data_IF_724890469275
#
_entry.id   IF_724890469275
#
_cell.length_a   1.000
_cell.length_b   1.000
_cell.length_c   1.000
_cell.angle_alpha   90.00
_cell.angle_beta   90.00
_cell.angle_gamma   90.00
#
_symmetry.space_group_name_H-M   'P 1'
#
loop_
_entity.id
_entity.type
_entity.pdbx_description
1 polymer ?
#
# COMPACT_ATOMS: atom_id res chain seq x y z
N UNK A 1 32.05 -27.27 4.90
CA UNK A 1 31.36 -26.70 4.03
C UNK A 1 31.21 -25.04 4.00
N UNK A 2 31.77 -23.93 3.47
CA UNK A 2 31.49 -22.60 3.76
C UNK A 2 29.44 -22.90 3.62
N UNK A 3 29.26 -22.18 4.38
CA UNK A 3 27.86 -22.22 4.06
C UNK A 3 27.64 -20.86 3.21
N UNK A 4 27.36 -21.13 2.08
CA UNK A 4 27.12 -20.20 1.05
C UNK A 4 26.05 -19.68 1.36
N UNK A 5 26.39 -18.11 2.25
CA UNK A 5 25.85 -16.48 2.37
C UNK A 5 23.71 -16.90 1.84
N UNK A 6 22.98 -16.93 1.34
CA UNK A 6 21.72 -17.06 1.07
C UNK A 6 21.80 -15.65 0.41
N UNK A 7 21.68 -15.90 -0.64
CA UNK A 7 21.55 -14.74 -1.76
C UNK A 7 20.04 -14.11 -1.95
N UNK A 8 19.70 -13.23 -0.66
CA UNK A 8 18.18 -12.77 -0.27
C UNK A 8 17.57 -11.65 -1.98
N UNK A 9 18.64 -11.27 -2.80
CA UNK A 9 17.76 -10.72 -4.13
C UNK A 9 17.80 -11.78 -5.18
N UNK A 10 17.93 -12.90 -4.95
CA UNK A 10 17.77 -14.36 -5.85
C UNK A 10 16.42 -15.32 -5.29
N UNK A 11 15.70 -14.22 -4.08
CA UNK A 11 14.66 -15.44 -3.52
C UNK A 11 13.71 -15.74 -4.47
N UNK A 12 12.86 -16.41 -4.72
CA UNK A 12 11.59 -16.75 -5.66
C UNK A 12 10.56 -15.60 -5.66
N UNK A 13 10.65 -14.98 -4.11
CA UNK A 13 9.17 -14.60 -3.90
C UNK A 13 9.44 -12.68 -4.76
N UNK A 14 11.13 -12.31 -3.94
CA UNK A 14 11.93 -11.10 -4.83
C UNK A 14 11.77 -11.21 -6.36
N UNK A 15 12.13 -12.31 -7.28
CA UNK A 15 12.07 -12.73 -8.18
C UNK A 15 10.81 -12.26 -9.14
N UNK A 16 9.11 -12.79 -8.23
CA UNK A 16 8.05 -12.51 -8.85
C UNK A 16 7.90 -10.79 -8.72
N UNK A 17 8.50 -10.27 -7.11
CA UNK A 17 8.41 -8.63 -7.09
C UNK A 17 9.09 -8.18 -7.99
N UNK A 18 10.01 -8.34 -9.15
CA UNK A 18 10.76 -7.95 -9.91
C UNK A 18 10.01 -7.68 -11.16
N UNK A 19 9.20 -9.05 -11.19
CA UNK A 19 8.23 -9.11 -12.56
C UNK A 19 7.00 -8.22 -12.10
N UNK A 20 6.67 -8.00 -11.00
CA UNK A 20 5.90 -6.87 -10.14
C UNK A 20 5.97 -5.85 -11.14
N UNK A 21 7.43 -5.24 -11.06
CA UNK A 21 7.86 -3.92 -10.98
C UNK A 21 7.84 -3.71 -12.28
N UNK A 22 8.09 -4.73 -13.32
CA UNK A 22 8.34 -4.39 -14.91
C UNK A 22 6.90 -4.46 -15.36
N UNK A 23 6.09 -5.01 -14.47
CA UNK A 23 4.39 -5.31 -15.19
C UNK A 23 4.23 -3.79 -15.13
N UNK A 24 4.48 -3.39 -13.38
CA UNK A 24 4.08 -2.04 -13.31
C UNK A 24 4.37 -0.70 -14.08
N UNK A 25 5.95 -0.29 -14.67
CA UNK A 25 6.20 0.29 -15.31
C UNK A 25 5.63 -0.05 -16.65
N UNK A 26 5.12 -0.72 -17.10
CA UNK A 26 3.92 -1.19 -18.66
C UNK A 26 2.80 -0.55 -18.55
N UNK A 27 2.47 -0.78 -17.12
CA UNK A 27 0.81 -0.31 -17.14
C UNK A 27 1.41 1.13 -17.29
N UNK A 28 2.29 1.88 -16.31
CA UNK A 28 2.06 3.07 -16.14
C UNK A 28 2.79 3.92 -17.38
N UNK A 29 3.06 3.15 -19.13
CA UNK A 29 3.42 3.51 -20.13
C UNK A 29 1.97 3.21 -20.72
N UNK A 30 1.63 2.17 -20.97
CA UNK A 30 0.35 2.23 -21.02
C UNK A 30 -0.72 3.22 -21.09
N UNK A 31 -1.27 3.41 -19.83
CA UNK A 31 -1.86 4.18 -19.03
C UNK A 31 -2.58 5.17 -19.94
N UNK A 32 -2.22 6.45 -20.55
CA UNK A 32 -2.87 7.33 -21.66
C UNK A 32 -3.17 6.74 -23.01
N UNK A 33 -2.47 5.71 -23.75
CA UNK A 33 -2.92 5.11 -25.27
C UNK A 33 -3.01 3.96 -25.06
N UNK A 34 -2.74 3.17 -24.63
CA UNK A 34 -3.42 1.92 -24.16
C UNK A 34 -4.07 1.33 -23.24
N UNK A 35 -5.13 1.82 -22.84
CA UNK A 35 -6.26 1.28 -22.03
C UNK A 35 -6.11 0.04 -21.10
N UNK A 36 -6.26 -1.13 -22.19
CA UNK A 36 -6.72 -2.56 -22.32
C UNK A 36 -5.22 -2.95 -21.38
N UNK A 37 -4.25 -2.83 -22.28
CA UNK A 37 -2.72 -2.89 -21.76
C UNK A 37 -2.41 -2.48 -20.27
N UNK A 38 -2.52 -1.23 -19.95
CA UNK A 38 -2.43 -0.80 -18.77
C UNK A 38 -3.13 -1.55 -17.58
N UNK A 39 -4.52 -1.77 -18.02
CA UNK A 39 -5.28 -2.32 -16.74
C UNK A 39 -4.69 -4.04 -16.84
N UNK A 40 -4.47 -4.26 -17.96
CA UNK A 40 -3.89 -5.66 -17.80
C UNK A 40 -2.57 -5.89 -16.81
N UNK A 41 -1.67 -5.58 -17.38
CA UNK A 41 -0.49 -5.21 -17.05
C UNK A 41 -0.68 -4.77 -15.64
N UNK A 42 -1.47 -3.46 -14.82
CA UNK A 42 -1.89 -3.35 -13.38
C UNK A 42 -2.24 -4.79 -12.95
N UNK A 43 -3.44 -5.47 -12.88
CA UNK A 43 -3.95 -6.60 -12.38
C UNK A 43 -3.52 -7.36 -12.31
N UNK A 44 -2.48 -7.99 -13.44
CA UNK A 44 -1.30 -8.87 -13.12
C UNK A 44 -0.43 -8.65 -12.30
N UNK A 45 0.21 -7.37 -12.33
CA UNK A 45 1.07 -6.96 -10.80
C UNK A 45 0.61 -7.05 -9.74
N UNK A 46 -0.97 -6.58 -9.52
CA UNK A 46 -1.61 -6.69 -8.42
C UNK A 46 -1.86 -8.10 -8.11
N UNK A 47 -2.31 -8.93 -9.06
CA UNK A 47 -2.97 -10.59 -8.64
C UNK A 47 -1.31 -10.98 -8.59
N UNK A 48 -0.42 -10.86 -8.59
CA UNK A 48 0.88 -11.35 -8.32
C UNK A 48 1.47 -11.45 -6.86
N UNK A 49 0.70 -10.10 -6.22
CA UNK A 49 1.29 -10.17 -5.52
C UNK A 49 0.80 -10.78 -3.68
N UNK A 50 -0.17 -11.34 -3.92
CA UNK A 50 -0.51 -12.36 -3.44
C UNK A 50 0.53 -13.81 -3.82
N UNK A 51 0.63 -13.84 -4.51
CA UNK A 51 1.29 -15.19 -4.86
C UNK A 51 3.20 -14.87 -4.32
N UNK A 52 3.59 -13.84 -4.58
CA UNK A 52 5.17 -13.61 -3.90
C UNK A 52 5.19 -13.91 -2.38
N UNK A 53 4.08 -13.67 -1.35
CA UNK A 53 3.61 -13.95 -0.05
C UNK A 53 3.62 -15.13 -0.27
N UNK A 54 2.65 -16.27 -0.74
CA UNK A 54 2.38 -17.66 -0.59
C UNK A 54 4.11 -18.20 -0.88
N UNK A 55 4.69 -17.49 -2.24
CA UNK A 55 6.13 -18.51 -2.42
C UNK A 55 7.03 -18.17 -0.98
N UNK A 56 7.30 -16.75 -0.68
CA UNK A 56 7.94 -16.54 0.86
C UNK A 56 7.43 -17.53 1.81
N UNK A 57 6.62 -17.56 2.02
CA UNK A 57 6.11 -18.53 3.20
C UNK A 57 6.14 -20.09 2.63
N UNK A 58 5.79 -20.42 1.54
CA UNK A 58 6.10 -22.21 1.26
C UNK A 58 7.30 -22.22 1.04
N UNK A 59 8.52 -21.36 0.73
CA UNK A 59 9.68 -21.69 0.73
C UNK A 59 10.93 -21.41 1.76
N UNK A 60 9.90 -20.63 2.79
CA UNK A 60 10.38 -20.03 4.29
C UNK A 60 11.73 -18.59 3.67
N UNK A 61 11.28 -18.36 2.41
CA UNK A 61 12.20 -17.25 2.39
C UNK A 61 11.45 -15.31 2.61
N UNK A 62 10.72 -15.51 3.21
CA UNK A 62 10.53 -14.64 4.23
C UNK A 62 11.50 -13.37 4.47
N UNK A 63 11.27 -12.38 4.27
CA UNK A 63 12.47 -11.47 4.21
C UNK A 63 11.75 -9.70 4.20
N UNK A 64 12.79 -9.05 5.40
CA UNK A 64 13.06 -7.58 5.30
C UNK A 64 12.65 -7.04 3.69
N UNK A 65 13.77 -7.36 3.15
CA UNK A 65 14.09 -6.44 1.59
C UNK A 65 12.54 -7.02 0.87
N UNK A 66 12.35 -8.33 0.79
CA UNK A 66 11.24 -8.53 0.10
C UNK A 66 9.76 -7.84 0.44
N UNK A 67 9.32 -7.74 2.30
CA UNK A 67 8.25 -6.82 2.01
C UNK A 67 8.09 -5.98 2.27
N UNK A 68 9.20 -5.19 2.02
CA UNK A 68 10.02 -3.83 1.47
C UNK A 68 9.64 -3.40 0.07
N UNK A 69 9.82 -4.49 -1.16
CA UNK A 69 10.10 -4.42 -2.12
C UNK A 69 8.19 -4.40 -2.62
N UNK A 70 7.70 -5.46 -1.70
CA UNK A 70 6.53 -5.82 -2.44
C UNK A 70 5.49 -4.07 -1.84
N UNK A 71 5.96 -3.74 -0.48
CA UNK A 71 5.10 -2.58 -0.03
C UNK A 71 5.52 -1.25 -0.89
N UNK A 72 6.47 -1.46 -1.71
CA UNK A 72 6.87 0.18 -1.85
C UNK A 72 6.13 -0.63 -3.59
N UNK A 73 5.99 -1.26 -4.67
CA UNK A 73 5.66 -1.79 -5.47
C UNK A 73 4.17 -1.25 -5.39
N UNK A 74 3.07 -1.74 -4.42
CA UNK A 74 1.77 -1.14 -4.49
C UNK A 74 1.81 -0.04 -4.98
N UNK A 75 2.29 0.84 -3.87
CA UNK A 75 2.44 2.34 -3.34
C UNK A 75 2.86 2.82 -4.88
N UNK A 76 3.85 2.93 -5.25
CA UNK A 76 3.98 3.07 -6.79
C UNK A 76 2.84 2.95 -7.95
N UNK A 77 2.65 1.74 -7.53
CA UNK A 77 1.36 1.10 -8.58
C UNK A 77 0.09 2.29 -8.37
N UNK A 78 -0.37 1.90 -7.49
CA UNK A 78 -1.83 3.14 -7.03
C UNK A 78 -1.30 4.77 -7.58
N UNK A 79 -0.05 5.17 -6.93
CA UNK A 79 0.28 6.60 -7.26
C UNK A 79 0.16 6.93 -8.62
N UNK A 80 1.00 5.74 -9.36
CA UNK A 80 0.79 5.94 -11.08
C UNK A 80 -0.38 6.01 -11.42
N UNK A 81 -1.31 5.33 -10.88
CA UNK A 81 -2.82 5.46 -11.22
C UNK A 81 -3.60 6.43 -11.13
N UNK A 82 -3.32 6.71 -9.82
CA UNK A 82 -4.14 8.37 -9.52
C UNK A 82 -3.20 9.35 -10.18
N UNK A 83 -2.29 9.36 -10.54
CA UNK A 83 -1.61 10.59 -11.21
C UNK A 83 -2.14 10.40 -12.94
N UNK A 84 -2.64 9.15 -13.52
CA UNK A 84 -3.36 9.01 -14.70
C UNK A 84 -5.06 9.50 -14.33
N UNK A 85 -5.29 9.62 -13.17
CA UNK A 85 -6.94 9.61 -12.85
C UNK A 85 -6.93 11.40 -12.98
N UNK A 86 -6.04 11.96 -12.59
CA UNK A 86 -5.76 13.18 -11.97
C UNK A 86 -5.62 14.37 -13.57
N UNK A 87 -5.35 13.38 -14.73
CA UNK A 87 -5.39 13.79 -16.47
C UNK A 87 -6.72 13.94 -17.25
N UNK A 88 -7.61 12.39 -16.68
CA UNK A 88 -9.03 12.42 -16.97
C UNK A 88 -9.76 13.15 -16.04
N UNK A 89 -9.92 13.51 -14.88
CA UNK A 89 -10.40 14.20 -13.99
C UNK A 89 -10.30 15.41 -13.19
N UNK A 90 -9.39 16.30 -14.17
CA UNK A 90 -8.72 17.91 -13.31
C UNK A 90 -10.27 18.47 -12.49
N UNK A 91 -11.55 17.89 -12.44
CA UNK A 91 -11.73 19.03 -11.36
C UNK A 91 -12.08 18.25 -10.09
N UNK A 92 -11.13 16.76 -9.82
CA UNK A 92 -10.97 15.95 -8.53
C UNK A 92 -9.48 16.17 -8.11
N UNK A 93 -8.57 16.51 -9.22
CA UNK A 93 -7.29 16.38 -8.62
C UNK A 93 -7.03 16.62 -6.99
N UNK A 94 -7.65 17.71 -6.54
CA UNK A 94 -7.35 17.95 -5.18
C UNK A 94 -7.27 16.68 -4.65
N UNK A 95 -8.62 15.95 -4.54
CA UNK A 95 -9.16 14.63 -3.74
C UNK A 95 -8.33 13.75 -4.28
N UNK A 96 -8.12 13.58 -5.18
CA UNK A 96 -6.57 12.53 -5.63
C UNK A 96 -5.22 12.51 -5.24
N UNK A 97 -4.71 13.51 -5.09
CA UNK A 97 -3.85 14.56 -4.24
C UNK A 97 -3.93 13.57 -3.13
N UNK A 98 -4.54 13.76 -2.22
CA UNK A 98 -5.02 14.19 -0.83
C UNK A 98 -4.82 12.92 -0.76
N UNK A 99 -5.80 12.02 -1.32
CA UNK A 99 -5.55 10.58 -1.34
C UNK A 99 -4.72 9.79 -1.47
N UNK A 100 -3.44 10.16 -2.45
CA UNK A 100 -2.26 9.38 -2.55
C UNK A 100 -0.84 9.58 -1.41
N UNK A 101 -1.27 11.51 -0.94
CA UNK A 101 -0.06 12.04 -0.12
C UNK A 101 -0.41 10.75 1.34
N UNK A 102 -1.49 10.85 1.87
CA UNK A 102 -2.50 10.49 2.34
C UNK A 102 -1.42 8.75 2.70
N UNK A 103 -2.21 7.99 1.53
CA UNK A 103 -1.53 6.77 1.66
C UNK A 103 -0.05 6.53 2.13
N UNK A 104 0.48 7.04 0.89
CA UNK A 104 2.03 7.11 0.91
C UNK A 104 2.30 7.45 2.22
N UNK A 105 2.28 8.61 3.48
CA UNK A 105 2.58 8.86 4.50
C UNK A 105 2.22 8.15 5.18
N UNK A 106 1.68 7.41 5.41
CA UNK A 106 0.37 6.45 6.57
C UNK A 106 2.10 5.34 6.51
N UNK A 107 2.00 5.20 5.49
CA UNK A 107 2.86 3.60 5.08
C UNK A 107 4.28 4.05 5.55
N UNK A 108 4.86 4.76 4.90
CA UNK A 108 6.23 5.22 5.38
C UNK A 108 7.00 5.44 6.28
N UNK A 109 5.69 6.37 7.57
CA UNK A 109 6.19 6.76 9.11
C UNK A 109 5.49 5.37 9.61
N UNK A 110 5.00 4.34 9.15
CA UNK A 110 4.48 3.13 10.18
C UNK A 110 5.51 2.05 9.30
N UNK A 111 6.30 2.42 8.60
CA UNK A 111 7.22 1.54 8.32
C UNK A 111 8.43 1.34 8.99
N UNK A 112 9.11 2.79 9.20
CA UNK A 112 9.71 3.34 9.92
C UNK A 112 9.47 3.04 11.56
N UNK A 113 8.68 3.81 12.06
CA UNK A 113 7.92 3.19 13.50
C UNK A 113 8.07 1.55 13.88
N UNK A 114 8.09 0.34 12.63
CA UNK A 114 8.19 -0.70 12.87
C UNK A 114 9.20 -1.12 13.11
N UNK A 115 10.35 -0.51 12.19
CA UNK A 115 11.68 -0.73 12.09
C UNK A 115 12.65 -0.03 12.87
N UNK A 116 11.98 0.97 13.85
CA UNK A 116 13.36 1.74 15.16
C UNK A 116 12.96 0.97 16.03
N UNK A 117 11.46 0.38 16.59
CA UNK A 117 10.62 -0.31 17.59
C UNK A 117 11.35 -1.74 17.65
N UNK A 118 11.66 -2.35 16.53
CA UNK A 118 11.89 -4.10 16.62
C UNK A 118 10.80 -4.27 16.78
N UNK A 119 9.72 -3.83 16.82
CA UNK A 119 7.94 -4.47 17.08
C UNK A 119 7.95 -5.31 16.05
N UNK A 120 7.97 -6.62 16.53
CA UNK A 120 7.22 -7.92 15.71
C UNK A 120 5.83 -7.09 15.08
N UNK A 121 5.25 -7.16 14.14
CA UNK A 121 4.13 -6.81 13.20
C UNK A 121 2.65 -6.63 14.05
N UNK A 122 3.12 -7.74 14.91
CA UNK A 122 1.66 -8.12 16.00
C UNK A 122 1.83 -7.53 17.26
N UNK A 123 3.10 -6.34 18.35
CA UNK A 123 2.37 -5.76 19.48
C UNK A 123 1.54 -4.98 19.09
N UNK A 124 0.14 -5.14 19.02
CA UNK A 124 -0.65 -4.02 18.83
C UNK A 124 -1.02 -3.00 19.29
N UNK A 125 -1.48 -2.02 18.19
CA UNK A 125 -1.36 -0.75 18.30
C UNK A 125 -2.65 -0.86 19.12
N UNK A 126 -2.62 0.30 20.60
CA UNK A 126 -3.71 0.35 21.40
C UNK A 126 -5.42 0.57 21.04
N UNK A 127 -5.39 1.43 19.47
CA UNK A 127 -5.91 1.55 19.19
C UNK A 127 -7.20 0.53 18.42
N UNK A 128 -8.39 0.66 18.42
CA UNK A 128 -9.11 -0.81 18.43
C UNK A 128 -9.78 -0.98 17.36
N UNK A 129 -9.36 0.54 16.08
CA UNK A 129 -9.85 0.47 14.86
C UNK A 129 -8.57 -0.50 14.21
N UNK A 130 -7.04 0.00 14.15
CA UNK A 130 -5.94 -0.49 13.97
C UNK A 130 -6.00 -2.05 14.17
N UNK A 131 -6.47 -2.20 15.76
CA UNK A 131 -6.40 -3.95 15.63
C UNK A 131 -7.39 -4.55 15.03
N UNK A 132 -8.67 -4.12 14.78
CA UNK A 132 -9.59 -4.92 14.24
C UNK A 132 -8.89 -4.88 12.27
N UNK A 133 -8.31 -4.37 12.04
CA UNK A 133 -7.89 -3.84 11.13
C UNK A 133 -6.88 -4.83 10.67
N UNK A 134 -6.08 -5.01 11.37
CA UNK A 134 -4.87 -6.14 11.09
C UNK A 134 -5.22 -7.04 11.57
N UNK A 135 -6.07 -7.69 12.48
CA UNK A 135 -6.58 -8.97 12.95
C UNK A 135 -7.40 -9.55 12.22
N UNK A 136 -8.35 -9.07 11.38
CA UNK A 136 -8.80 -9.73 10.46
C UNK A 136 -8.63 -9.68 8.82
N UNK A 137 -8.26 -10.49 8.31
CA UNK A 137 -7.30 -10.57 6.98
C UNK A 137 -7.99 -10.47 5.95
N UNK A 138 -9.49 -10.92 6.14
CA UNK A 138 -10.47 -10.89 5.21
C UNK A 138 -11.23 -9.45 5.15
N UNK A 139 -11.11 -8.56 6.42
CA UNK A 139 -11.40 -7.50 5.82
C UNK A 139 -10.34 -6.05 5.49
N UNK A 140 -8.86 -6.73 6.05
CA UNK A 140 -7.98 -6.18 5.61
C UNK A 140 -7.94 -6.04 3.51
N UNK A 141 -8.26 -7.18 3.43
CA UNK A 141 -8.44 -7.69 1.94
C UNK A 141 -9.45 -7.37 1.11
N UNK A 142 -10.59 -6.99 1.86
CA UNK A 142 -11.40 -6.15 0.75
C UNK A 142 -11.63 -4.61 1.24
N UNK A 143 -10.92 -4.06 2.36
CA UNK A 143 -10.62 -2.61 1.80
C UNK A 143 -9.20 -2.34 1.10
N UNK A 144 -8.36 -3.11 1.00
CA UNK A 144 -7.41 -2.75 0.15
C UNK A 144 -7.84 -3.06 -1.02
N UNK A 145 -8.58 -4.62 -1.30
CA UNK A 145 -8.99 -4.39 -2.61
C UNK A 145 -10.10 -3.65 -3.03
N UNK A 146 -10.91 -3.03 -2.20
CA UNK A 146 -12.31 -1.85 -2.46
C UNK A 146 -11.58 -0.90 -2.75
N UNK A 147 -10.88 -0.32 -2.23
CA UNK A 147 -9.81 0.91 -2.45
C UNK A 147 -9.03 1.24 -3.87
N UNK A 148 -8.48 0.04 -4.03
CA UNK A 148 -7.68 -0.41 -5.64
C UNK A 148 -8.97 -0.80 -6.74
N UNK A 149 -9.95 -0.83 -6.28
CA UNK A 149 -11.20 -1.10 -7.29
C UNK A 149 -11.83 0.06 -7.75
N UNK A 150 -12.22 0.86 -6.65
CA UNK A 150 -12.49 2.22 -7.00
C UNK A 150 -11.59 3.15 -8.14
N UNK A 151 -10.41 3.02 -7.84
CA UNK A 151 -9.80 3.89 -8.91
C UNK A 151 -9.29 2.94 -10.96
N UNK A 152 -9.37 1.71 -10.19
CA UNK A 152 -9.63 0.82 -11.28
C UNK A 152 -10.91 1.14 -12.14
N UNK A 153 -11.69 1.20 -11.37
CA UNK A 153 -12.86 1.28 -12.06
C UNK A 153 -13.09 2.56 -12.52
N UNK A 154 -12.94 4.04 -11.83
CA UNK A 154 -12.58 5.00 -11.92
C UNK A 154 -11.39 5.57 -13.38
N UNK A 155 -10.42 4.91 -14.02
CA UNK A 155 -9.40 4.61 -14.55
C UNK A 155 -10.61 3.67 -16.12
N UNK A 156 -10.84 2.81 -15.89
CA UNK A 156 -11.73 2.64 -17.10
C UNK A 156 -12.99 3.00 -17.63
N UNK A 157 -13.59 3.48 -16.77
CA UNK A 157 -14.57 4.44 -16.69
C UNK A 157 -14.22 5.57 -17.83
N UNK A 158 -12.63 6.39 -17.57
CA UNK A 158 -12.28 7.41 -18.47
C UNK A 158 -12.45 7.04 -20.01
N UNK A 159 -12.56 5.94 -20.05
CA UNK A 159 -12.50 5.25 -21.69
C UNK A 159 -13.72 4.71 -21.81
N UNK A 160 -14.21 3.84 -21.29
CA UNK A 160 -15.15 3.05 -21.49
C UNK A 160 -16.68 3.09 -20.45
N UNK A 161 -16.99 4.60 -20.34
CA UNK A 161 -18.44 4.33 -19.15
C UNK A 161 -19.24 2.92 -19.18
N UNK A 162 -19.76 2.89 -19.89
CA UNK A 162 -20.55 1.33 -20.30
C UNK A 162 -21.93 1.75 -20.63
N UNK A 163 -22.25 1.26 -20.73
CA UNK A 163 -24.09 1.04 -20.97
C UNK A 163 -24.60 2.55 -19.58
N UNK A 164 -25.67 3.00 -20.44
CA UNK A 164 -26.47 4.54 -19.61
C UNK A 164 -28.12 3.53 -18.79
N UNK A 165 -27.66 3.35 -17.52
CA UNK A 165 -29.22 2.90 -16.72
C UNK A 165 -29.73 4.02 -16.06
N UNK A 166 -30.69 4.34 -16.28
CA UNK A 166 -31.85 5.57 -15.74
C UNK A 166 -30.59 6.74 -15.98
N UNK A 167 -30.38 7.07 -17.03
CA UNK A 167 -29.81 7.96 -17.30
C UNK A 167 -28.26 8.48 -17.11
N UNK A 168 -27.83 7.42 -16.27
CA UNK A 168 -25.57 7.90 -15.72
C UNK A 168 -25.61 5.73 -16.17
N UNK A 169 -24.19 6.53 -15.97
CA UNK A 169 -23.67 5.14 -16.80
C UNK A 169 -22.81 3.95 -15.34
N UNK A 170 -22.86 2.72 -15.89
CA UNK A 170 -23.09 1.63 -14.98
C UNK A 170 -21.21 2.04 -14.53
N UNK A 171 -20.37 2.31 -15.19
CA UNK A 171 -19.19 2.42 -14.09
C UNK A 171 -19.38 3.38 -12.82
N UNK A 172 -20.18 4.31 -13.43
CA UNK A 172 -20.00 5.79 -12.40
C UNK A 172 -20.89 5.19 -11.09
N UNK A 173 -21.90 4.17 -11.46
CA UNK A 173 -22.95 3.31 -9.85
C UNK A 173 -21.70 2.50 -9.28
N UNK A 174 -20.74 1.77 -10.18
CA UNK A 174 -19.88 0.93 -9.48
C UNK A 174 -18.85 1.52 -8.41
N UNK A 175 -18.34 3.03 -9.51
CA UNK A 175 -17.06 3.83 -8.70
C UNK A 175 -18.02 4.42 -7.38
N UNK A 176 -19.61 4.75 -7.24
CA UNK A 176 -19.76 5.36 -6.28
C UNK A 176 -20.23 4.63 -4.93
N UNK A 177 -20.42 2.90 -5.42
CA UNK A 177 -20.25 1.96 -4.23
C UNK A 177 -19.49 1.60 -3.37
N UNK A 178 -18.00 1.86 -4.97
CA UNK A 178 -17.02 0.99 -4.00
C UNK A 178 -16.04 3.09 -3.64
N UNK A 179 -16.23 3.75 -4.05
CA UNK A 179 -16.00 5.33 -2.96
C UNK A 179 -16.08 5.31 -1.62
N UNK A 180 -17.26 5.01 -0.89
CA UNK A 180 -17.57 4.69 0.22
C UNK A 180 -15.87 3.48 1.19
N UNK A 181 -15.41 2.91 0.49
CA UNK A 181 -14.34 1.67 1.11
C UNK A 181 -13.26 2.56 0.52
N UNK A 182 -13.07 3.33 -0.54
CA UNK A 182 -12.03 4.08 -0.55
C UNK A 182 -11.91 5.21 0.16
N UNK A 183 -13.27 6.07 0.70
CA UNK A 183 -13.22 6.78 1.50
C UNK A 183 -12.81 6.77 3.21
N UNK A 184 -13.26 5.25 3.62
CA UNK A 184 -13.06 4.51 5.09
C UNK A 184 -11.17 3.92 4.91
N UNK A 185 -11.20 3.70 3.69
CA UNK A 185 -9.28 3.56 3.55
C UNK A 185 -8.84 4.47 4.00
N UNK A 186 -8.85 5.42 3.49
CA UNK A 186 -7.78 6.75 3.72
C UNK A 186 -8.06 7.18 4.84
N UNK A 187 -9.53 7.35 5.63
CA UNK A 187 -9.71 7.73 6.99
C UNK A 187 -8.91 6.86 8.18
N UNK A 188 -9.00 5.39 7.70
CA UNK A 188 -7.88 4.64 8.28
C UNK A 188 -6.31 4.78 7.97
N UNK A 189 -5.93 5.28 6.84
CA UNK A 189 -4.27 5.38 6.72
C UNK A 189 -4.41 6.77 7.65
N UNK A 190 -4.95 7.99 7.74
CA UNK A 190 -4.99 8.99 8.78
C UNK A 190 -4.35 8.29 10.16
N UNK A 191 -5.42 7.35 10.51
CA UNK A 191 -5.43 7.06 11.99
C UNK A 191 -3.89 5.73 11.69
N UNK A 192 -4.14 5.10 10.88
CA UNK A 192 -2.61 5.15 10.84
C UNK A 192 -1.58 5.62 11.42
N UNK A 193 -1.30 7.24 10.42
CA UNK A 193 -0.33 8.14 10.33
C UNK A 193 -0.60 8.42 11.57
N UNK A 194 -1.26 8.65 12.31
CA UNK A 194 -1.32 9.80 14.05
C UNK A 194 -0.69 8.16 14.78
N UNK A 195 -0.97 7.27 15.04
CA UNK A 195 -0.37 5.95 15.71
C UNK A 195 1.13 5.77 15.55
N UNK A 196 1.40 5.59 14.38
CA UNK A 196 3.07 5.54 13.81
C UNK A 196 3.61 6.69 14.40
N UNK A 197 3.57 8.31 14.22
CA UNK A 197 3.86 9.27 14.95
C UNK A 197 3.81 9.29 16.38
N UNK A 198 2.95 8.57 17.09
CA UNK A 198 3.00 8.88 18.58
C UNK A 198 4.06 7.34 19.23
N UNK A 199 4.24 6.70 18.26
CA UNK A 199 5.34 5.27 18.24
C UNK A 199 6.58 6.19 18.28
N UNK A 200 6.75 6.91 17.16
CA UNK A 200 8.22 7.20 16.83
C UNK A 200 8.57 8.20 17.93
N UNK A 201 7.25 9.03 18.55
CA UNK A 201 7.53 10.24 19.55
C UNK A 201 7.80 9.74 20.77
N UNK A 202 7.03 8.34 21.04
CA UNK A 202 7.44 7.21 22.92
C UNK A 202 8.54 7.03 22.23
N UNK A 203 9.29 6.52 21.34
CA UNK A 203 10.55 6.22 21.15
C UNK A 203 11.79 7.40 21.43
N UNK A 204 11.46 8.09 20.73
CA UNK A 204 12.44 9.62 20.91
C UNK A 204 12.45 10.03 22.52
N UNK A 205 11.16 9.84 23.15
CA UNK A 205 10.90 10.31 24.57
C UNK A 205 11.82 9.47 25.19
N UNK A 206 11.52 8.03 25.19
CA UNK A 206 12.60 6.78 26.16
C UNK A 206 14.14 7.10 26.02
N UNK A 207 14.35 7.35 24.93
CA UNK A 207 15.66 7.41 24.44
C UNK A 207 16.58 8.70 24.89
N UNK A 208 15.92 9.85 24.84
CA UNK A 208 15.95 11.08 25.93
C UNK A 208 16.20 11.08 27.47
N UNK A 209 14.96 10.06 27.97
CA UNK A 209 15.07 9.79 29.31
C UNK A 209 16.26 8.60 29.73
N UNK A 210 16.82 7.80 28.85
CA UNK A 210 17.48 6.66 29.35
C UNK A 210 18.98 7.74 29.33
N UNK A 211 18.81 8.70 28.21
CA UNK A 211 20.65 9.72 28.33
C UNK A 211 20.44 10.45 29.43
N UNK A 212 19.39 11.21 30.11
CA UNK A 212 19.43 12.02 30.95
C UNK A 212 19.49 11.17 32.59
N UNK A 213 19.32 9.77 32.92
CA UNK A 213 19.26 9.24 33.34
C UNK A 213 21.06 8.74 33.72
N UNK A 214 21.65 8.47 32.48
CA UNK A 214 23.00 8.23 32.54
C UNK A 214 23.78 9.64 32.84
N UNK A 215 23.62 10.50 32.75
CA UNK A 215 24.21 11.93 33.14
C UNK A 215 24.02 12.04 34.30
N UNK A 216 23.26 11.58 35.07
CA UNK A 216 22.75 12.19 36.91
C UNK A 216 23.26 10.98 38.10
N UNK A 217 23.80 9.07 37.06
CA UNK A 217 24.65 8.64 37.67
C UNK A 217 26.46 8.26 37.34
N UNK A 218 26.44 9.63 36.46
CA UNK A 218 28.22 9.90 35.98
C UNK A 218 28.77 11.03 37.10
N UNK A 219 27.93 11.67 38.00
CA UNK A 219 28.30 12.96 38.72
C UNK A 219 27.69 12.15 40.42
#
# INVERSE_FOLDING_TARGET
MAEEQPNVFLFYPNLIGYGRIILAILACYAMSDCPFTAMLCYALSAGLDAIDGMVARAYNQSSRFGAMLDQLTDRCGTMALCMALCKFYPDSVFWLQMSTVIDIASHWLHLHATDLTHAETHKKSDNPILHLYYTNRSFLGFMCGGNEAFYLILYVRAFWPGPTIFGIYLLSYLAAIAFPIALVKSAISLVHLVTAAQTVVKYDTDAILAKRLHVTKSD
#
